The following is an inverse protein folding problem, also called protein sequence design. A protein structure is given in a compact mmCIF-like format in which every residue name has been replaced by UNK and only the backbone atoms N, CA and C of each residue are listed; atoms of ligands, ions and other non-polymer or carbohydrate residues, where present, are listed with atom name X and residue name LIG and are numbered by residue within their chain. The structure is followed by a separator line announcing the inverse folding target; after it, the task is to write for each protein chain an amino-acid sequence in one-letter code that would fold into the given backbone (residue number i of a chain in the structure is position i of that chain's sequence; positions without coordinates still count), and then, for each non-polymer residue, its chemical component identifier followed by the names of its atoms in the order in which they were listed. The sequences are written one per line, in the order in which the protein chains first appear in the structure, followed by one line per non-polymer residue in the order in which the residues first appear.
data_IF_026951782536
#
_entry.id   IF_026951782536
#
_cell.length_a   1.000
_cell.length_b   1.000
_cell.length_c   1.000
_cell.angle_alpha   90.00
_cell.angle_beta   90.00
_cell.angle_gamma   90.00
#
_symmetry.space_group_name_H-M   'P 1'
#
loop_
_entity.id
_entity.type
_entity.pdbx_description
1 polymer ?
#
# COMPACT_ATOMS: atom_id res chain seq x y z
N UNK A 1 -7.24 2.44 -21.47
CA UNK A 1 -7.26 2.34 -19.91
C UNK A 1 -5.92 3.16 -19.45
N UNK A 2 -6.20 3.97 -18.29
CA UNK A 2 -5.23 4.94 -17.25
C UNK A 2 -4.20 3.19 -16.61
N UNK A 3 -5.11 2.37 -16.20
CA UNK A 3 -5.00 1.38 -15.50
C UNK A 3 -3.50 0.83 -16.25
N UNK A 4 -3.76 0.32 -17.28
CA UNK A 4 -3.30 -0.62 -18.31
C UNK A 4 -1.52 0.00 -18.79
N UNK A 5 -1.19 1.68 -18.49
CA UNK A 5 -0.13 1.94 -18.82
C UNK A 5 0.55 1.24 -17.95
N UNK A 6 0.28 1.92 -16.16
CA UNK A 6 1.04 1.55 -15.64
C UNK A 6 1.22 -0.14 -14.91
N UNK A 7 0.40 -0.53 -15.20
CA UNK A 7 0.20 -2.16 -14.86
C UNK A 7 1.01 -2.66 -16.18
N UNK A 8 1.01 -2.36 -17.41
CA UNK A 8 1.46 -2.77 -18.37
C UNK A 8 3.42 -2.59 -18.08
N UNK A 9 4.17 -1.46 -17.70
CA UNK A 9 5.26 -1.61 -16.72
C UNK A 9 5.63 -1.97 -16.16
N UNK A 10 4.74 -2.35 -14.89
CA UNK A 10 5.46 -2.58 -13.72
C UNK A 10 5.26 -4.10 -14.06
N UNK A 11 6.42 -4.80 -12.70
CA UNK A 11 6.73 -6.02 -12.90
C UNK A 11 5.67 -6.65 -11.63
N UNK A 12 5.02 -7.48 -11.55
CA UNK A 12 4.67 -8.29 -9.90
C UNK A 12 6.06 -8.93 -9.77
N UNK A 13 6.52 -8.33 -7.78
CA UNK A 13 7.55 -8.87 -7.76
C UNK A 13 7.83 -9.71 -6.64
N UNK A 14 6.30 -9.73 -6.22
CA UNK A 14 5.70 -10.76 -4.60
C UNK A 14 4.44 -10.24 -4.52
N UNK A 15 4.24 -10.94 -3.06
CA UNK A 15 2.95 -11.12 -2.35
C UNK A 15 3.11 -11.27 -0.83
N UNK A 16 2.17 -10.71 0.16
CA UNK A 16 2.36 -10.51 1.39
C UNK A 16 1.23 -11.05 1.80
N UNK A 17 0.55 -12.26 2.35
CA UNK A 17 -0.51 -12.85 2.76
C UNK A 17 -0.35 -12.83 4.61
N UNK A 18 -1.91 -12.51 5.27
CA UNK A 18 -1.71 -12.87 6.41
C UNK A 18 -3.44 -12.98 6.98
N UNK A 19 -3.78 -14.03 7.98
CA UNK A 19 -4.48 -13.91 8.30
C UNK A 19 -4.95 -13.22 9.64
N UNK A 20 -6.28 -12.61 10.01
CA UNK A 20 -6.11 -12.04 10.95
C UNK A 20 -7.45 -11.75 11.33
N UNK A 21 -7.84 -11.45 12.85
CA UNK A 21 -9.01 -12.09 13.79
C UNK A 21 -9.63 -10.48 13.44
N UNK A 22 -10.22 -9.83 12.48
CA UNK A 22 -11.17 -8.83 12.97
C UNK A 22 -12.21 -9.01 11.48
N UNK A 23 -13.13 -7.69 11.43
CA UNK A 23 -13.96 -7.45 10.55
C UNK A 23 -13.43 -7.20 8.98
N UNK A 24 -14.32 -7.42 7.84
CA UNK A 24 -13.77 -6.73 7.10
C UNK A 24 -14.04 -5.39 6.79
N UNK A 25 -15.35 -4.97 7.61
CA UNK A 25 -15.43 -3.37 7.86
C UNK A 25 -14.74 -2.31 8.36
N UNK A 26 -14.03 -3.42 9.36
CA UNK A 26 -12.38 -2.56 10.17
C UNK A 26 -11.58 -2.64 9.11
N UNK A 27 -11.49 -3.17 8.18
CA UNK A 27 -10.07 -3.16 7.81
C UNK A 27 -10.72 -1.91 6.56
N UNK A 28 -11.75 -2.07 6.06
CA UNK A 28 -12.35 -0.90 5.42
C UNK A 28 -11.36 0.56 6.10
N UNK A 29 -12.08 0.94 7.76
CA UNK A 29 -11.87 2.15 8.38
C UNK A 29 -10.44 1.86 8.24
N UNK A 30 -9.83 1.26 8.48
CA UNK A 30 -7.86 1.06 8.29
C UNK A 30 -7.72 1.55 7.25
N UNK A 31 -8.50 1.07 6.16
CA UNK A 31 -7.64 1.68 4.93
C UNK A 31 -7.92 3.06 4.42
N UNK A 32 -8.91 3.55 5.59
CA UNK A 32 -9.49 4.88 4.66
C UNK A 32 -8.58 5.20 6.03
N UNK A 33 -8.26 4.96 7.41
CA UNK A 33 -7.84 6.59 8.35
C UNK A 33 -6.01 6.81 7.83
N UNK A 34 -6.26 7.90 7.11
CA UNK A 34 -4.90 8.22 6.50
C UNK A 34 -4.05 8.62 7.45
N UNK A 35 -5.18 9.47 8.66
CA UNK A 35 -4.33 10.22 9.45
C UNK A 35 -3.60 9.41 10.80
N UNK A 36 -3.92 8.54 10.63
CA UNK A 36 -3.17 7.28 11.90
C UNK A 36 -1.58 6.29 11.16
N UNK A 37 -1.58 6.90 9.82
CA UNK A 37 -0.27 6.38 9.57
C UNK A 37 0.97 6.91 10.13
N UNK A 38 1.23 8.05 10.76
CA UNK A 38 2.73 8.29 11.10
C UNK A 38 2.56 7.99 12.61
N UNK A 39 1.35 7.73 13.08
CA UNK A 39 1.27 7.43 14.43
C UNK A 39 1.38 5.47 14.48
N UNK A 40 0.61 5.15 13.59
CA UNK A 40 0.93 3.47 13.95
C UNK A 40 1.67 3.19 12.75
N UNK A 41 2.72 3.73 12.08
CA UNK A 41 3.50 3.21 11.24
C UNK A 41 5.07 4.32 11.32
N UNK A 42 5.29 4.67 12.61
CA UNK A 42 6.48 5.46 13.48
C UNK A 42 7.47 4.78 12.04
N UNK A 43 7.94 3.93 12.29
CA UNK A 43 9.26 3.29 11.59
C UNK A 43 8.84 3.32 10.60
N UNK A 44 8.34 3.79 9.69
CA UNK A 44 8.01 4.13 8.22
C UNK A 44 8.07 5.34 7.64
N UNK A 45 7.07 5.85 8.50
CA UNK A 45 6.50 7.85 8.03
C UNK A 45 7.11 8.41 9.20
N UNK A 46 7.51 9.76 8.35
CA UNK A 46 7.63 10.84 9.36
C UNK A 46 6.52 12.00 9.42
N UNK A 47 5.72 11.81 8.49
CA UNK A 47 4.60 12.83 8.22
C UNK A 47 4.10 12.62 7.26
N UNK A 48 2.22 12.71 6.96
CA UNK A 48 1.50 12.99 6.09
C UNK A 48 0.87 14.04 6.14
N UNK A 49 0.50 14.57 4.44
CA UNK A 49 -0.27 15.78 4.44
C UNK A 49 -1.09 15.14 3.80
N UNK A 50 -2.46 15.62 3.74
CA UNK A 50 -3.63 15.46 3.16
C UNK A 50 -4.10 15.87 1.51
N UNK A 51 -4.07 15.47 0.35
CA UNK A 51 -4.46 16.27 -0.54
C UNK A 51 -5.91 15.95 -1.05
N UNK A 52 -6.47 14.71 -0.81
CA UNK A 52 -8.00 14.37 -0.83
C UNK A 52 -8.35 13.20 -0.46
N UNK A 53 -9.58 13.21 0.24
CA UNK A 53 -10.28 12.03 0.57
C UNK A 53 -11.72 11.94 0.89
N UNK A 54 -11.94 10.64 0.23
CA UNK A 54 -13.60 10.56 0.53
C UNK A 54 -13.72 8.93 0.76
N UNK A 55 -14.86 8.39 0.28
CA UNK A 55 -15.32 7.34 0.48
C UNK A 55 -14.40 6.50 -0.53
N UNK A 56 -14.11 7.25 -1.48
CA UNK A 56 -13.48 6.07 -2.42
C UNK A 56 -11.86 5.92 -1.96
N UNK A 57 -11.56 6.72 -0.53
CA UNK A 57 -9.96 6.53 -0.59
C UNK A 57 -9.84 7.57 0.15
N UNK A 58 -7.97 7.90 -0.47
CA UNK A 58 -7.53 9.12 -0.21
C UNK A 58 -6.14 9.20 -0.77
N UNK A 59 -5.44 10.78 -0.87
CA UNK A 59 -4.53 10.91 -2.17
C UNK A 59 -3.80 11.86 -1.05
N UNK A 60 -2.41 11.70 -0.90
CA UNK A 60 -1.47 11.96 0.58
C UNK A 60 -0.01 12.22 -0.12
N UNK A 61 0.55 13.12 0.54
CA UNK A 61 1.80 13.49 0.42
C UNK A 61 2.84 12.89 1.43
N UNK A 62 3.78 11.95 1.87
CA UNK A 62 4.03 11.27 2.61
C UNK A 62 5.54 11.87 3.23
N UNK A 63 6.18 11.57 4.04
CA UNK A 63 7.67 11.75 3.89
C UNK A 63 8.42 11.07 4.56
N UNK A 64 8.98 10.34 4.56
CA UNK A 64 9.64 9.03 4.66
C UNK A 64 10.35 9.13 6.01
N UNK A 65 10.19 8.01 7.13
CA UNK A 65 10.91 8.69 8.24
C UNK A 65 12.52 8.47 8.46
N UNK A 66 12.68 7.92 7.11
CA UNK A 66 14.84 7.54 6.79
C UNK A 66 14.76 8.52 5.98
N UNK A 67 14.12 9.48 5.16
CA UNK A 67 14.54 10.63 4.36
C UNK A 67 15.43 11.30 5.10
N UNK A 68 16.52 11.77 4.26
CA UNK A 68 17.25 13.33 4.29
C UNK A 68 16.83 14.28 4.08
N UNK A 69 17.05 14.98 4.70
CA UNK A 69 16.49 16.24 4.90
C UNK A 69 16.07 16.93 3.05
N UNK A 70 15.80 16.98 2.52
CA UNK A 70 14.69 17.79 1.64
C UNK A 70 14.08 16.73 1.03
N UNK A 71 14.20 15.25 0.63
CA UNK A 71 13.92 14.71 -0.49
C UNK A 71 12.69 13.75 -0.56
N UNK A 72 12.75 13.01 0.37
CA UNK A 72 12.27 11.81 -0.02
C UNK A 72 10.68 12.34 0.46
N UNK A 73 9.60 12.92 -0.42
CA UNK A 73 8.42 13.49 0.01
C UNK A 73 8.16 12.16 -1.27
N UNK A 74 6.27 11.44 -1.62
CA UNK A 74 6.14 11.19 -2.53
C UNK A 74 5.04 11.03 -1.93
N UNK A 75 3.94 11.09 -3.11
CA UNK A 75 2.31 11.35 -3.18
C UNK A 75 1.78 9.73 -3.39
N UNK A 76 0.99 9.42 -2.75
CA UNK A 76 0.33 7.64 -2.50
C UNK A 76 -1.18 7.98 -2.55
N UNK A 77 -1.92 7.21 -3.80
CA UNK A 77 -3.46 7.28 -3.74
C UNK A 77 -3.48 6.09 -3.20
N UNK A 78 -5.11 5.66 -2.10
CA UNK A 78 -5.62 5.03 -2.03
C UNK A 78 -6.67 4.51 -2.39
N UNK A 79 -6.61 3.83 -3.50
CA UNK A 79 -8.48 3.83 -4.27
C UNK A 79 -9.14 2.56 -3.68
N UNK A 80 -10.30 2.26 -2.74
CA UNK A 80 -11.12 1.49 -2.15
C UNK A 80 -12.17 1.02 -3.07
N UNK A 81 -12.18 -0.31 -2.95
CA UNK A 81 -12.93 -1.02 -4.47
C UNK A 81 -13.55 -2.52 -3.30
N UNK A 82 -14.81 -1.87 -2.85
CA UNK A 82 -15.79 -2.31 -2.24
C UNK A 82 -16.37 -3.77 -2.84
N UNK A 83 -16.39 -3.37 -3.80
CA UNK A 83 -17.21 -4.40 -4.79
C UNK A 83 -16.39 -5.81 -4.94
N UNK A 84 -15.32 -5.54 -5.10
CA UNK A 84 -14.49 -6.36 -5.26
C UNK A 84 -12.68 -6.75 -3.89
N UNK A 85 -13.62 -6.03 -2.85
CA UNK A 85 -13.08 -6.66 -1.13
C UNK A 85 -11.60 -6.38 -1.86
N UNK A 86 -11.31 -5.04 -1.94
CA UNK A 86 -9.48 -4.83 -2.30
C UNK A 86 -9.65 -3.20 -2.43
N UNK A 87 -8.08 -2.73 -1.91
CA UNK A 87 -7.72 -1.33 -2.25
C UNK A 87 -6.53 -1.77 -2.80
N UNK A 88 -6.64 -0.46 -4.22
CA UNK A 88 -4.92 -0.16 -4.54
C UNK A 88 -4.42 0.36 -4.11
N UNK A 89 -3.39 0.93 -3.38
CA UNK A 89 -2.15 2.00 -2.83
C UNK A 89 -0.91 2.57 -4.41
N UNK A 90 -1.27 3.29 -4.73
CA UNK A 90 -0.35 3.63 -5.89
C UNK A 90 0.49 5.13 -5.44
N UNK A 91 1.84 4.70 -5.98
CA UNK A 91 2.55 5.55 -6.04
C UNK A 91 2.66 6.59 -7.19
N UNK A 92 2.23 8.05 -6.82
CA UNK A 92 1.78 8.75 -8.26
C UNK A 92 3.12 9.29 -8.39
N UNK A 93 3.77 9.85 -7.61
CA UNK A 93 4.97 11.31 -7.25
C UNK A 93 5.95 10.29 -6.87
N UNK A 94 7.43 10.59 -7.21
CA UNK A 94 8.57 10.86 -6.35
C UNK A 94 8.78 9.07 -6.04
N UNK A 95 9.95 8.57 -5.63
CA UNK A 95 10.60 7.27 -5.42
C UNK A 95 9.57 6.36 -5.33
N UNK A 96 10.04 5.45 -6.25
CA UNK A 96 8.96 4.16 -6.32
C UNK A 96 7.16 4.99 -7.56
N UNK A 97 7.67 6.13 -8.21
CA UNK A 97 6.41 6.43 -9.01
C UNK A 97 6.09 5.32 -10.26
N UNK A 98 4.92 4.83 -9.82
CA UNK A 98 3.91 3.88 -10.89
C UNK A 98 3.96 2.69 -10.18
N UNK A 99 4.66 2.57 -8.89
CA UNK A 99 4.34 1.41 -8.49
C UNK A 99 3.00 1.33 -8.07
N UNK A 100 2.05 0.19 -7.64
CA UNK A 100 0.95 0.18 -7.15
C UNK A 100 1.16 -1.15 -6.19
N UNK A 101 0.31 -1.52 -5.48
CA UNK A 101 0.48 -2.54 -4.35
C UNK A 101 -1.48 -2.71 -4.14
N UNK A 102 -2.15 -4.25 -4.29
CA UNK A 102 -3.43 -4.49 -5.02
C UNK A 102 -3.23 -5.43 -3.24
N UNK A 103 -3.93 -4.65 -2.34
CA UNK A 103 -4.34 -5.62 -1.39
C UNK A 103 -6.25 -5.94 -1.00
N UNK A 104 -6.09 -7.54 -1.33
CA UNK A 104 -7.49 -8.11 -1.62
C UNK A 104 -7.40 -8.68 0.15
N UNK A 105 -9.03 -8.70 0.12
CA UNK A 105 -9.18 -9.44 1.49
C UNK A 105 -10.86 -10.42 1.31
N UNK A 106 -10.14 -11.51 1.89
CA UNK A 106 -11.17 -12.84 2.06
C UNK A 106 -11.43 -13.31 3.09
N UNK A 107 -13.05 -13.36 2.84
CA UNK A 107 -13.68 -13.44 4.48
C UNK A 107 -14.09 -14.31 4.45
N UNK A 108 -13.58 -15.22 5.90
CA UNK A 108 -13.86 -16.30 6.24
C UNK A 108 -15.02 -16.37 6.90
N UNK A 109 -15.14 -14.81 7.93
CA UNK A 109 -16.26 -15.01 9.01
C UNK A 109 -16.27 -13.34 9.05
N UNK A 110 -17.14 -13.22 10.58
CA UNK A 110 -17.58 -11.67 10.96
C UNK A 110 -16.67 -11.20 11.60
N UNK A 111 -15.37 -12.17 11.73
CA UNK A 111 -13.84 -11.67 12.40
C UNK A 111 -12.82 -12.99 12.35
N UNK A 112 -12.76 -12.87 10.39
CA UNK A 112 -11.98 -13.84 10.15
C UNK A 112 -11.70 -13.81 8.83
N UNK A 113 -10.69 -13.21 8.36
CA UNK A 113 -10.31 -12.47 7.31
C UNK A 113 -9.05 -12.79 7.05
N UNK A 114 -8.43 -12.88 5.51
CA UNK A 114 -6.99 -13.00 5.22
C UNK A 114 -6.73 -12.19 4.17
N UNK A 115 -5.79 -11.15 4.12
CA UNK A 115 -5.22 -10.59 3.32
C UNK A 115 -4.01 -10.99 2.15
N UNK A 116 -4.81 -10.78 1.43
CA UNK A 116 -3.28 -10.41 0.23
C UNK A 116 -2.66 -9.63 -0.26
N UNK A 117 -1.74 -9.19 -0.23
CA UNK A 117 -1.13 -7.68 -1.21
C UNK A 117 0.04 -8.08 -1.77
N UNK A 118 -0.51 -7.51 -3.91
CA UNK A 118 0.25 -8.10 -4.29
C UNK A 118 1.38 -6.90 -4.96
N UNK A 119 2.70 -7.28 -4.75
CA UNK A 119 3.45 -5.85 -5.18
C UNK A 119 3.84 -5.92 -6.82
N UNK A 120 3.48 -5.10 -7.04
CA UNK A 120 3.69 -4.12 -8.68
C UNK A 120 4.37 -2.72 -8.73
N UNK A 121 6.03 -3.30 -9.34
CA UNK A 121 7.19 -2.62 -9.61
C UNK A 121 7.39 -2.49 -10.91
N UNK A 122 7.73 -1.05 -11.26
CA UNK A 122 7.90 -0.59 -12.71
C UNK A 122 9.83 -0.72 -12.57
N UNK A 123 10.03 -0.72 -13.84
CA UNK A 123 11.83 -0.57 -13.66
C UNK A 123 12.55 -1.04 -13.65
N UNK A 124 12.11 -3.00 -12.40
CA UNK A 124 13.00 -3.92 -11.96
C UNK A 124 13.69 -4.33 -12.76
N UNK A 125 14.07 -4.91 -12.64
CA UNK A 125 15.27 -6.46 -13.25
C UNK A 125 14.58 -7.51 -13.11
N UNK A 126 14.53 -8.89 -13.90
CA UNK A 126 14.22 -9.86 -13.55
C UNK A 126 15.18 -10.77 -12.61
N UNK A 127 16.83 -10.21 -12.78
CA UNK A 127 17.29 -10.66 -11.63
C UNK A 127 17.02 -9.79 -9.79
N UNK A 128 16.44 -8.90 -10.14
CA UNK A 128 16.34 -8.30 -8.78
C UNK A 128 14.49 -8.31 -8.27
N UNK A 129 14.40 -8.78 -9.09
CA UNK A 129 12.46 -9.56 -8.81
C UNK A 129 12.80 -9.72 -7.41
N UNK A 130 13.25 -11.13 -7.04
CA UNK A 130 13.43 -11.79 -5.63
C UNK A 130 13.41 -10.97 -4.73
N UNK A 131 14.48 -9.92 -4.60
CA UNK A 131 15.45 -9.24 -3.72
C UNK A 131 13.96 -8.08 -3.73
N UNK A 132 13.71 -7.65 -4.26
CA UNK A 132 12.71 -6.43 -4.52
C UNK A 132 11.18 -7.20 -3.51
N UNK A 133 10.77 -7.92 -4.49
CA UNK A 133 9.63 -8.64 -3.27
C UNK A 133 9.62 -8.72 -1.82
N UNK A 134 11.50 -9.14 -1.44
CA UNK A 134 11.26 -9.41 -0.08
C UNK A 134 11.24 -8.26 0.39
N UNK A 135 11.95 -7.28 0.00
CA UNK A 135 11.90 -6.21 0.85
C UNK A 135 10.35 -5.49 1.05
N UNK A 136 9.48 -5.51 -0.05
CA UNK A 136 8.30 -5.49 0.23
C UNK A 136 7.39 -5.77 1.12
N UNK A 137 7.41 -7.59 1.27
CA UNK A 137 7.32 -8.41 2.17
C UNK A 137 7.97 -7.78 3.41
N UNK A 138 8.90 -7.76 3.71
CA UNK A 138 9.44 -7.32 5.24
C UNK A 138 8.56 -5.78 5.57
N UNK A 139 8.45 -4.57 4.07
CA UNK A 139 7.55 -3.72 5.00
C UNK A 139 6.36 -4.43 5.34
N UNK A 140 5.66 -4.66 4.61
CA UNK A 140 4.25 -4.74 5.15
C UNK A 140 4.29 -5.98 6.34
N UNK A 141 5.12 -6.68 6.54
CA UNK A 141 5.31 -7.20 7.46
C UNK A 141 4.98 -6.23 8.91
N UNK A 142 6.21 -5.42 8.93
CA UNK A 142 6.54 -4.74 9.87
C UNK A 142 5.21 -3.40 10.08
N UNK A 143 4.43 -3.10 8.98
CA UNK A 143 3.23 -2.29 8.47
C UNK A 143 1.77 -2.74 10.00
N UNK A 144 1.55 -4.17 9.49
CA UNK A 144 0.58 -5.50 10.26
C UNK A 144 0.86 -5.13 11.65
N UNK A 145 2.34 -5.64 11.79
CA UNK A 145 2.71 -6.15 12.98
C UNK A 145 2.57 -4.78 13.99
N UNK A 146 2.31 -3.66 13.37
CA UNK A 146 2.41 -2.29 14.31
C UNK A 146 0.95 -2.02 14.26
#
# INVERSE_FOLDING_TARGET
MSLNVASASALWVGSYQRRMAVSLDRMYENALDWAHLPFLHQGSFASIELIDAGDWGWRAALVSAHASEQADAFIIELSLDRTHRRWISSTLEGPGAGSEIWTHVFEYGSRDIAIQADFFVPGVALDQKARVGASYQKLYQGLYDE
#
